data_IF_406273508244
#
_entry.id   IF_406273508244
#
_cell.length_a   1.000
_cell.length_b   1.000
_cell.length_c   1.000
_cell.angle_alpha   90.00
_cell.angle_beta   90.00
_cell.angle_gamma   90.00
#
_symmetry.space_group_name_H-M   'P 1'
#
loop_
_entity.id
_entity.type
_entity.pdbx_description
1 polymer ?
#
# COMPACT_ATOMS: atom_id res chain seq x y z
N UNK A 1 20.83 -31.56 -28.71
CA UNK A 1 20.31 -30.11 -29.31
C UNK A 1 19.97 -29.86 -27.14
N UNK A 2 20.85 -29.19 -26.92
CA UNK A 2 20.01 -28.36 -25.37
C UNK A 2 19.27 -27.69 -25.40
N UNK A 3 18.09 -27.99 -25.05
CA UNK A 3 17.08 -26.44 -24.96
C UNK A 3 17.52 -25.75 -23.75
N UNK A 4 17.50 -24.16 -24.60
CA UNK A 4 17.83 -23.54 -23.84
C UNK A 4 16.13 -23.23 -22.63
N UNK A 5 16.55 -24.16 -21.34
CA UNK A 5 15.65 -23.30 -20.36
C UNK A 5 15.58 -22.37 -20.41
N UNK A 6 14.58 -21.17 -20.48
CA UNK A 6 14.56 -19.74 -20.09
C UNK A 6 14.59 -19.56 -18.73
N UNK A 7 15.66 -19.21 -18.12
CA UNK A 7 15.26 -18.65 -16.81
C UNK A 7 14.10 -17.85 -16.90
N UNK A 8 12.76 -17.87 -15.79
CA UNK A 8 12.14 -17.94 -15.49
C UNK A 8 12.26 -16.43 -14.00
N UNK A 9 12.97 -15.44 -14.13
CA UNK A 9 12.96 -14.71 -13.84
C UNK A 9 11.76 -14.30 -12.83
N UNK A 10 11.86 -14.10 -11.38
CA UNK A 10 10.73 -13.97 -10.59
C UNK A 10 10.34 -12.32 -10.24
N UNK A 11 11.46 -11.65 -10.69
CA UNK A 11 11.69 -9.76 -10.54
C UNK A 11 12.15 -9.37 -12.54
N UNK A 12 11.16 -8.75 -13.07
CA UNK A 12 12.08 -7.93 -14.10
C UNK A 12 11.03 -6.59 -14.00
N UNK A 13 12.10 -5.80 -13.80
CA UNK A 13 11.05 -4.02 -14.41
C UNK A 13 11.20 -4.39 -16.15
N UNK A 14 10.39 -3.42 -16.33
CA UNK A 14 9.70 -3.33 -17.54
C UNK A 14 10.14 -1.79 -18.04
N UNK A 15 11.21 -2.00 -18.01
CA UNK A 15 12.22 -0.40 -18.38
C UNK A 15 12.47 -0.66 -19.82
N UNK A 16 12.21 0.79 -20.48
CA UNK A 16 12.72 0.50 -21.86
C UNK A 16 12.55 2.20 -22.43
N UNK A 17 12.72 2.26 -23.89
CA UNK A 17 13.19 3.55 -24.31
C UNK A 17 11.93 4.65 -23.74
N UNK A 18 10.48 4.21 -23.74
CA UNK A 18 9.56 5.31 -23.06
C UNK A 18 9.88 6.01 -22.02
N UNK A 19 10.34 5.16 -21.20
CA UNK A 19 10.60 5.41 -19.59
C UNK A 19 11.79 6.47 -19.65
N UNK A 20 13.26 6.00 -20.52
CA UNK A 20 14.28 6.65 -21.06
C UNK A 20 13.50 8.09 -21.42
N UNK A 21 13.26 8.58 -22.63
CA UNK A 21 12.52 9.77 -23.15
C UNK A 21 11.96 10.65 -22.34
N UNK A 22 10.72 10.22 -21.48
CA UNK A 22 10.33 10.33 -19.97
C UNK A 22 10.86 11.31 -19.35
N UNK A 23 12.36 10.66 -18.18
CA UNK A 23 13.34 11.12 -17.90
C UNK A 23 14.22 12.06 -18.17
N UNK A 24 14.46 12.05 -20.02
CA UNK A 24 15.22 13.05 -20.23
C UNK A 24 14.69 14.13 -20.50
N UNK A 25 13.03 14.15 -20.80
CA UNK A 25 11.97 15.67 -20.60
C UNK A 25 12.13 16.16 -18.85
N UNK A 26 12.13 15.25 -18.03
CA UNK A 26 12.18 15.84 -16.44
C UNK A 26 14.06 16.53 -16.58
N UNK A 27 15.07 16.01 -17.37
CA UNK A 27 16.26 16.59 -17.11
C UNK A 27 16.23 17.64 -17.89
N UNK A 28 15.61 18.18 -18.85
CA UNK A 28 15.81 18.88 -20.26
C UNK A 28 15.31 20.27 -19.36
N UNK A 29 14.04 20.02 -18.46
CA UNK A 29 13.62 21.08 -17.92
C UNK A 29 13.89 21.81 -16.50
N UNK A 30 15.23 20.56 -15.78
CA UNK A 30 16.38 21.05 -14.76
C UNK A 30 15.49 21.09 -13.55
N UNK A 31 14.08 20.53 -13.54
CA UNK A 31 13.52 19.95 -12.40
C UNK A 31 13.18 18.97 -11.92
N UNK A 32 13.86 18.53 -10.68
CA UNK A 32 13.92 16.92 -10.08
C UNK A 32 13.23 16.96 -8.82
N UNK A 33 12.59 17.85 -8.52
CA UNK A 33 11.68 17.85 -7.52
C UNK A 33 10.66 17.45 -7.87
N UNK A 34 9.64 17.68 -6.53
CA UNK A 34 7.98 17.73 -6.87
C UNK A 34 7.79 18.91 -7.82
N UNK A 35 7.11 18.16 -8.91
CA UNK A 35 6.78 18.88 -9.45
C UNK A 35 5.31 18.61 -10.98
N UNK A 36 5.51 19.45 -12.15
CA UNK A 36 4.58 18.43 -13.13
C UNK A 36 4.28 17.42 -13.25
N UNK A 37 5.38 16.56 -13.23
CA UNK A 37 5.03 14.91 -13.37
C UNK A 37 4.34 14.57 -12.63
N UNK A 38 4.64 14.84 -10.95
CA UNK A 38 3.92 14.03 -10.46
C UNK A 38 2.95 14.51 -9.48
N UNK A 39 2.21 15.84 -10.09
CA UNK A 39 1.06 16.20 -9.73
C UNK A 39 0.27 15.39 -11.21
N UNK A 40 0.86 15.02 -12.43
CA UNK A 40 0.00 14.51 -13.21
C UNK A 40 -0.32 13.25 -13.13
N UNK A 41 0.90 12.75 -12.35
CA UNK A 41 0.68 11.22 -12.25
C UNK A 41 -0.46 10.77 -10.90
N UNK A 42 -0.27 12.09 -9.86
CA UNK A 42 -1.23 11.70 -8.70
C UNK A 42 -2.99 12.13 -9.62
N UNK A 43 -2.83 12.93 -10.75
CA UNK A 43 -4.12 12.94 -11.07
C UNK A 43 -4.96 11.53 -11.98
N UNK A 44 -3.98 11.22 -12.59
CA UNK A 44 -4.26 9.87 -13.48
C UNK A 44 -4.30 9.06 -12.37
N UNK A 45 -3.82 8.91 -11.54
CA UNK A 45 -3.80 8.00 -10.39
C UNK A 45 -5.29 7.68 -9.48
N UNK A 46 -5.67 9.35 -9.51
CA UNK A 46 -7.11 9.38 -8.45
C UNK A 46 -8.17 8.81 -9.77
N UNK A 47 -8.21 9.36 -11.13
CA UNK A 47 -8.59 8.76 -12.31
C UNK A 47 -9.01 7.37 -12.44
N UNK A 48 -7.84 7.14 -12.04
CA UNK A 48 -8.13 5.43 -12.54
C UNK A 48 -7.96 4.43 -11.11
N UNK A 49 -8.18 5.05 -9.97
CA UNK A 49 -8.47 4.15 -8.88
C UNK A 49 -9.81 4.86 -7.87
N UNK A 50 -10.23 5.84 -9.39
CA UNK A 50 -11.66 6.57 -8.79
C UNK A 50 -11.90 6.91 -7.00
N UNK A 51 -10.72 7.89 -6.44
CA UNK A 51 -10.45 7.86 -5.53
C UNK A 51 -10.35 9.42 -5.74
N UNK A 52 -10.38 10.17 -4.23
CA UNK A 52 -10.70 11.76 -4.06
C UNK A 52 -9.41 12.46 -3.91
N UNK A 53 -8.35 11.76 -3.86
CA UNK A 53 -6.74 11.84 -3.04
C UNK A 53 -5.76 11.24 -3.27
N UNK A 54 -4.51 11.46 -3.98
CA UNK A 54 -3.57 10.51 -4.00
C UNK A 54 -2.70 12.06 -3.92
N UNK A 55 -1.33 11.16 -3.12
CA UNK A 55 -0.09 11.96 -2.83
C UNK A 55 0.86 10.63 -2.84
N UNK A 56 1.78 11.39 -4.26
CA UNK A 56 3.36 11.06 -4.08
C UNK A 56 4.48 11.35 -2.76
N UNK A 57 4.97 10.17 -2.42
CA UNK A 57 5.63 10.39 -1.26
C UNK A 57 6.76 9.68 -1.99
N UNK A 58 8.21 9.08 -1.53
CA UNK A 58 9.46 8.90 -1.51
C UNK A 58 9.55 7.54 -1.40
N UNK A 59 8.65 7.15 -0.64
CA UNK A 59 8.84 5.04 0.00
C UNK A 59 7.20 4.55 0.58
N UNK A 60 6.65 3.39 0.37
CA UNK A 60 5.91 3.05 0.97
C UNK A 60 5.75 2.77 2.25
N UNK A 61 6.63 2.81 2.62
CA UNK A 61 7.13 3.02 4.17
C UNK A 61 6.72 4.49 4.54
N UNK A 62 7.18 5.39 3.74
CA UNK A 62 6.66 6.78 4.18
C UNK A 62 5.23 7.00 3.84
N UNK A 63 4.51 6.33 2.99
CA UNK A 63 2.99 6.17 3.01
C UNK A 63 2.54 5.16 4.02
N UNK A 64 2.75 4.53 4.52
CA UNK A 64 2.36 4.16 5.83
C UNK A 64 2.54 4.71 6.71
N UNK A 65 3.71 5.36 7.59
CA UNK A 65 4.00 6.24 8.37
C UNK A 65 3.13 7.47 8.47
N UNK A 66 2.74 7.60 7.52
CA UNK A 66 1.80 9.41 6.51
C UNK A 66 0.54 8.99 7.33
N UNK A 67 0.22 8.42 6.79
CA UNK A 67 -1.19 7.30 6.80
C UNK A 67 -1.88 7.02 8.28
N UNK A 68 -0.95 6.61 9.05
CA UNK A 68 -0.89 6.75 10.50
C UNK A 68 -0.89 8.09 11.42
N UNK A 69 0.19 8.90 10.86
CA UNK A 69 0.66 10.32 11.10
C UNK A 69 -0.59 11.22 11.20
N UNK A 70 -1.02 11.27 10.26
CA UNK A 70 -2.03 12.27 9.94
C UNK A 70 -3.48 12.32 10.76
N UNK A 71 -3.18 10.73 11.28
CA UNK A 71 -4.93 10.97 12.54
C UNK A 71 -4.61 11.12 13.70
N UNK A 72 -3.21 11.68 14.27
CA UNK A 72 -2.67 12.26 15.87
C UNK A 72 -3.19 12.09 16.80
N UNK A 73 -2.74 9.93 16.55
CA UNK A 73 -3.48 9.23 17.48
C UNK A 73 -2.91 9.67 18.88
N UNK A 74 -3.18 9.24 20.04
CA UNK A 74 -2.68 8.87 21.46
C UNK A 74 -1.62 8.19 21.04
N UNK A 75 -0.20 8.64 21.88
CA UNK A 75 0.52 7.74 22.35
C UNK A 75 0.55 6.61 22.87
N UNK A 76 0.86 5.43 22.54
CA UNK A 76 0.89 4.10 22.81
C UNK A 76 -0.98 3.35 22.68
N UNK A 77 -1.58 4.01 21.73
CA UNK A 77 -2.73 2.97 21.11
C UNK A 77 -1.68 2.30 20.33
N UNK A 78 -2.88 1.26 20.35
CA UNK A 78 -2.59 0.03 19.24
C UNK A 78 -3.14 -0.13 18.17
N UNK A 79 -2.27 -1.07 17.41
CA UNK A 79 -2.62 -0.62 15.91
C UNK A 79 -2.35 -2.28 15.68
N UNK A 80 -3.22 -2.78 15.25
CA UNK A 80 -3.51 -4.63 14.95
C UNK A 80 -2.39 -4.66 13.44
N UNK A 81 -1.46 -5.12 13.17
CA UNK A 81 -0.96 -5.59 11.93
C UNK A 81 -0.87 -7.29 11.64
N UNK A 82 -0.43 -7.94 10.61
CA UNK A 82 -0.55 -8.90 10.42
C UNK A 82 1.42 -9.35 10.69
N UNK A 83 1.01 -10.48 11.22
CA UNK A 83 2.50 -11.19 11.81
C UNK A 83 3.39 -11.62 10.57
N UNK A 84 2.95 -12.35 9.73
CA UNK A 84 3.61 -12.02 7.78
C UNK A 84 3.87 -10.82 7.51
N UNK A 85 4.60 -9.79 7.54
CA UNK A 85 4.73 -8.60 6.40
C UNK A 85 6.28 -8.22 6.33
N UNK A 86 6.48 -7.38 5.47
CA UNK A 86 7.19 -6.44 4.93
C UNK A 86 7.68 -5.64 6.59
N UNK A 87 8.89 -5.39 6.98
CA UNK A 87 9.31 -5.04 8.68
C UNK A 87 8.54 -3.36 8.37
N UNK A 88 8.38 -2.25 7.21
CA UNK A 88 8.20 -1.48 7.07
C UNK A 88 6.47 -1.11 7.99
N UNK A 89 5.58 -2.16 7.59
CA UNK A 89 4.35 -2.27 8.25
C UNK A 89 4.25 -2.18 9.71
N UNK A 90 5.01 -2.67 10.46
CA UNK A 90 5.29 -2.66 12.05
C UNK A 90 6.09 -1.46 12.14
N UNK A 91 7.28 -0.94 11.60
CA UNK A 91 8.01 -0.02 11.93
C UNK A 91 7.25 1.37 12.20
N UNK A 92 6.98 1.58 11.24
CA UNK A 92 5.41 2.61 10.50
C UNK A 92 4.69 2.93 12.10
N UNK A 93 4.06 1.85 12.93
CA UNK A 93 3.60 1.89 13.98
C UNK A 93 4.22 2.64 14.81
N UNK A 94 5.64 1.79 14.97
CA UNK A 94 6.72 2.56 16.15
C UNK A 94 7.40 4.13 15.88
N UNK A 95 7.20 4.50 14.51
CA UNK A 95 7.28 5.63 14.07
C UNK A 95 6.68 6.76 14.94
N UNK A 96 5.33 6.53 14.90
CA UNK A 96 4.53 6.92 15.05
C UNK A 96 3.81 7.30 17.17
N UNK A 97 4.95 6.32 17.88
CA UNK A 97 4.87 6.54 19.48
C UNK A 97 3.54 5.42 19.55
N UNK A 98 3.19 4.35 18.56
CA UNK A 98 2.08 3.49 18.80
C UNK A 98 2.21 2.10 18.83
N UNK A 99 1.87 1.22 19.39
CA UNK A 99 2.06 -0.18 19.84
C UNK A 99 1.90 -1.26 18.79
N UNK A 100 2.74 -2.08 18.00
CA UNK A 100 2.30 -3.20 17.10
C UNK A 100 1.53 -4.00 18.27
N UNK A 101 0.20 -4.58 17.45
CA UNK A 101 -0.28 -5.50 17.81
C UNK A 101 -0.38 -6.33 16.53
N UNK A 102 0.33 -8.06 16.99
CA UNK A 102 0.58 -8.65 15.52
C UNK A 102 -0.51 -9.58 15.85
N UNK A 103 -1.01 -9.87 14.65
CA UNK A 103 -2.95 -10.99 14.36
C UNK A 103 -1.97 -12.01 13.53
N UNK A 104 -2.03 -13.18 13.91
CA UNK A 104 -1.98 -13.74 12.88
C UNK A 104 -2.62 -14.25 11.74
N UNK A 105 -1.77 -15.43 10.69
CA UNK A 105 -2.09 -15.11 9.47
C UNK A 105 -2.71 -16.49 8.60
N UNK A 106 -3.54 -16.43 7.74
CA UNK A 106 -3.88 -17.87 7.30
C UNK A 106 -2.70 -18.79 6.57
N UNK A 107 -2.75 -19.76 6.72
CA UNK A 107 -1.56 -20.86 6.43
C UNK A 107 -1.64 -21.02 5.01
N UNK A 108 -2.47 -20.48 3.97
CA UNK A 108 -2.92 -21.05 2.81
C UNK A 108 -2.47 -19.35 2.00
N UNK A 109 -2.82 -18.53 2.38
CA UNK A 109 -2.94 -17.26 1.84
C UNK A 109 -1.95 -16.30 1.96
N UNK A 110 -1.41 -16.35 3.53
CA UNK A 110 -0.46 -15.67 4.42
C UNK A 110 -1.36 -14.03 4.68
N UNK A 111 -2.58 -14.19 4.36
CA UNK A 111 -3.05 -12.59 4.82
C UNK A 111 -3.42 -13.25 6.21
N UNK A 112 -3.76 -11.59 6.86
CA UNK A 112 -4.40 -11.25 7.98
C UNK A 112 -5.47 -12.85 8.36
N UNK A 113 -5.67 -13.27 9.20
CA UNK A 113 -6.84 -13.98 9.93
C UNK A 113 -7.77 -13.38 10.84
N UNK A 114 -8.78 -13.73 10.30
CA UNK A 114 -10.10 -12.59 10.87
C UNK A 114 -9.96 -13.09 12.09
N UNK A 115 -10.19 -14.23 12.35
CA UNK A 115 -10.72 -15.09 13.85
C UNK A 115 -9.62 -14.61 14.95
N UNK A 116 -8.19 -14.30 14.22
CA UNK A 116 -7.41 -13.95 15.68
C UNK A 116 -7.54 -12.48 15.32
N UNK A 117 -7.41 -11.53 14.28
CA UNK A 117 -8.02 -10.16 14.38
C UNK A 117 -9.09 -9.87 15.43
N UNK A 118 -10.06 -10.83 15.13
CA UNK A 118 -11.35 -10.47 16.22
C UNK A 118 -10.92 -10.91 17.73
N UNK A 119 -9.83 -11.47 17.86
CA UNK A 119 -9.19 -12.58 19.35
C UNK A 119 -8.42 -11.08 19.98
N UNK A 120 -7.76 -10.09 19.26
CA UNK A 120 -6.31 -9.56 19.26
C UNK A 120 -7.06 -7.95 19.80
N UNK A 121 -8.64 -7.58 19.52
CA UNK A 121 -8.35 -6.26 19.40
C UNK A 121 -9.06 -6.00 20.52
N UNK A 122 -8.61 -5.15 21.38
CA UNK A 122 -8.88 -4.55 22.80
C UNK A 122 -9.63 -2.82 22.53
N UNK A 123 -9.98 -2.75 23.40
CA UNK A 123 -10.63 -0.80 22.70
C UNK A 123 -9.62 0.23 22.75
N UNK A 124 -8.37 -0.16 23.17
CA UNK A 124 -7.16 0.50 22.51
C UNK A 124 -6.76 0.74 21.10
N UNK A 125 -7.60 -0.41 20.01
CA UNK A 125 -6.65 -0.37 19.12
C UNK A 125 -7.61 0.91 18.43
N UNK A 126 -6.79 1.40 17.80
CA UNK A 126 -7.01 2.49 16.87
C UNK A 126 -7.03 2.63 15.07
N UNK A 127 -6.21 1.72 15.10
CA UNK A 127 -6.26 1.07 13.48
C UNK A 127 -6.04 0.07 13.24
N UNK A 128 -6.31 -0.49 11.89
CA UNK A 128 -5.74 -1.88 11.51
C UNK A 128 -4.83 -1.74 10.20
N UNK A 129 -3.58 -2.19 9.81
CA UNK A 129 -2.85 -2.23 8.68
C UNK A 129 -3.30 -3.51 8.30
N UNK A 130 -3.60 -3.80 7.48
CA UNK A 130 -3.98 -4.90 6.39
C UNK A 130 -3.13 -4.65 4.99
N UNK A 131 -2.07 -5.81 5.20
CA UNK A 131 -1.41 -6.34 3.88
C UNK A 131 -1.71 -7.63 2.66
N UNK A 132 -1.83 -7.11 1.88
CA UNK A 132 -2.20 -7.62 0.34
C UNK A 132 -1.12 -8.70 0.03
N UNK A 133 -0.59 -9.49 0.77
CA UNK A 133 0.48 -10.60 0.56
C UNK A 133 0.52 -11.41 -0.72
N UNK A 134 1.37 -10.93 -1.20
CA UNK A 134 2.12 -11.45 -2.56
C UNK A 134 0.44 -10.96 -3.79
N UNK A 135 0.03 -10.15 -3.77
CA UNK A 135 -0.78 -9.47 -4.08
C UNK A 135 -2.62 -10.24 -4.15
N UNK A 136 -2.74 -11.25 -3.12
CA UNK A 136 -3.73 -11.74 -2.66
C UNK A 136 -4.29 -10.80 -2.22
N UNK A 137 -5.88 -10.99 -2.28
CA UNK A 137 -6.38 -10.06 -1.41
C UNK A 137 -6.93 -10.63 0.00
N UNK A 138 -6.73 -9.79 0.90
CA UNK A 138 -7.88 -9.74 2.49
C UNK A 138 -9.05 -9.98 2.27
N UNK A 139 -9.61 -10.79 3.04
CA UNK A 139 -10.83 -10.63 2.98
C UNK A 139 -11.86 -9.27 3.67
N UNK A 140 -11.57 -8.32 2.84
CA UNK A 140 -11.86 -6.97 3.03
C UNK A 140 -13.36 -7.02 3.35
N UNK A 141 -14.34 -7.58 2.34
CA UNK A 141 -15.45 -7.96 2.66
C UNK A 141 -15.98 -7.86 4.37
N UNK A 142 -15.42 -8.59 4.83
CA UNK A 142 -15.34 -9.21 6.31
C UNK A 142 -15.05 -8.25 7.45
N UNK A 143 -13.17 -7.72 6.89
CA UNK A 143 -12.79 -6.68 7.67
C UNK A 143 -13.60 -5.08 7.61
N UNK A 144 -13.67 -4.82 6.63
CA UNK A 144 -14.51 -3.60 6.70
C UNK A 144 -16.07 -3.17 7.82
N UNK A 145 -16.83 -4.24 7.48
CA UNK A 145 -17.72 -4.28 8.53
C UNK A 145 -17.58 -4.23 9.64
N UNK A 146 -16.57 -5.09 9.99
CA UNK A 146 -15.88 -5.40 11.72
C UNK A 146 -15.28 -3.78 11.67
N UNK A 147 -14.18 -3.50 11.10
CA UNK A 147 -13.40 -2.48 11.44
C UNK A 147 -14.40 -1.34 11.85
N UNK A 148 -15.34 -1.00 10.64
CA UNK A 148 -16.37 0.16 10.90
C UNK A 148 -17.15 0.23 12.05
N UNK A 149 -17.44 -1.20 12.33
CA UNK A 149 -18.13 -1.28 13.84
C UNK A 149 -17.31 -1.01 14.97
N UNK A 150 -15.92 -1.19 14.83
CA UNK A 150 -15.08 -1.00 16.05
C UNK A 150 -14.51 0.61 16.07
N UNK A 151 -15.06 1.27 14.91
CA UNK A 151 -14.56 2.57 14.43
C UNK A 151 -13.19 2.51 14.62
N UNK A 152 -12.43 1.62 14.31
CA UNK A 152 -10.77 1.61 13.86
C UNK A 152 -10.46 2.18 12.10
N UNK A 153 -9.76 2.87 12.08
CA UNK A 153 -9.12 3.00 10.48
C UNK A 153 -8.22 1.79 10.05
N UNK A 154 -8.66 1.83 9.04
CA UNK A 154 -8.03 0.05 8.00
C UNK A 154 -7.14 1.24 6.92
N UNK A 155 -6.11 0.82 7.11
CA UNK A 155 -5.17 0.85 6.11
C UNK A 155 -4.69 -0.16 5.15
N UNK A 156 -4.26 -0.37 4.13
CA UNK A 156 -4.24 -1.08 3.40
C UNK A 156 -2.65 -1.02 2.42
N UNK A 157 -1.80 -1.89 3.26
CA UNK A 157 -0.74 -1.76 2.97
C UNK A 157 -0.90 -2.81 1.16
N UNK A 158 -0.56 -1.80 0.16
CA UNK A 158 -0.51 -2.45 -1.12
C UNK A 158 1.21 -2.59 -1.83
N UNK A 159 1.79 -2.72 -1.39
CA UNK A 159 2.77 -2.76 -1.95
C UNK A 159 3.41 -3.64 -2.69
N UNK A 160 2.63 -4.97 -2.64
CA UNK A 160 2.32 -6.21 -3.65
C UNK A 160 1.46 -6.43 -4.51
N UNK A 161 0.54 -5.47 -4.94
CA UNK A 161 -0.65 -5.16 -5.51
C UNK A 161 -1.35 -4.16 -5.74
N UNK A 162 -0.38 -3.59 -6.82
CA UNK A 162 -0.31 -2.77 -7.95
C UNK A 162 -1.46 -2.70 -8.44
N UNK A 163 -2.43 -2.34 -8.87
CA UNK A 163 -3.70 -2.06 -9.96
C UNK A 163 -4.21 -3.33 -9.73
N UNK A 164 -4.34 -4.19 -8.51
CA UNK A 164 -5.28 -5.43 -8.02
C UNK A 164 -6.47 -5.03 -8.24
N UNK A 165 -7.13 -5.84 -8.14
CA UNK A 165 -9.15 -5.80 -7.93
C UNK A 165 -9.25 -6.67 -7.15
N UNK A 166 -10.38 -6.76 -6.05
CA UNK A 166 -10.84 -7.96 -5.35
C UNK A 166 -12.55 -7.35 -5.48
N UNK A 167 -13.62 -8.31 -6.10
CA UNK A 167 -14.94 -7.90 -5.93
C UNK A 167 -15.41 -6.99 -7.01
N UNK A 168 -14.83 -6.52 -8.01
CA UNK A 168 -14.51 -5.44 -9.27
C UNK A 168 -14.32 -4.53 -8.25
N UNK A 169 -13.55 -4.44 -7.27
CA UNK A 169 -12.75 -3.08 -6.10
C UNK A 169 -11.68 -3.11 -6.27
N UNK A 170 -10.82 -1.93 -6.14
CA UNK A 170 -9.29 -1.85 -6.15
C UNK A 170 -8.91 -1.76 -5.50
N UNK A 171 -8.15 -2.78 -4.59
CA UNK A 171 -6.96 -3.14 -3.61
C UNK A 171 -6.41 -1.74 -3.66
N UNK A 172 -6.78 -1.09 -1.98
CA UNK A 172 -6.27 0.29 -1.33
C UNK A 172 -7.11 1.16 -1.34
N UNK A 173 -8.49 0.49 -2.17
CA UNK A 173 -9.80 1.58 -1.85
C UNK A 173 -10.45 0.78 -0.83
N UNK A 174 -10.59 -0.01 -0.46
CA UNK A 174 -10.78 -0.90 0.76
C UNK A 174 -11.07 -0.03 1.93
N UNK A 175 -10.48 0.56 2.45
CA UNK A 175 -10.27 0.98 3.51
C UNK A 175 -10.33 2.61 3.41
N UNK A 176 -9.39 2.91 4.34
CA UNK A 176 -9.41 4.81 5.04
C UNK A 176 -8.10 5.29 3.86
N UNK A 177 -6.77 4.36 3.53
CA UNK A 177 -5.97 4.31 3.17
C UNK A 177 -5.48 3.35 2.50
N UNK A 178 -5.37 3.76 1.13
CA UNK A 178 -3.98 2.54 0.06
C UNK A 178 -2.53 3.34 0.44
N UNK A 179 -1.43 2.03 0.41
CA UNK A 179 -0.22 2.50 0.31
C UNK A 179 0.14 1.48 -0.45
N UNK A 180 0.73 2.45 -1.29
CA UNK A 180 1.29 1.40 -2.95
C UNK A 180 2.60 1.62 -2.84
N UNK A 181 3.52 0.39 -3.53
CA UNK A 181 4.59 1.05 -3.93
C UNK A 181 5.32 0.75 -5.52
N UNK A 182 6.14 1.12 -6.23
CA UNK A 182 6.52 0.39 -7.41
C UNK A 182 8.23 0.08 -7.20
N UNK A 183 8.52 -0.01 -6.54
CA UNK A 183 9.68 -0.86 -6.31
C UNK A 183 9.81 -2.28 -7.40
N UNK A 184 10.84 -1.91 -8.06
CA UNK A 184 10.60 -3.24 -9.56
C UNK A 184 10.61 -5.07 -8.51
N UNK A 185 10.66 -5.39 -7.36
CA UNK A 185 10.72 -6.53 -6.79
C UNK A 185 9.05 -6.76 -6.45
N UNK A 186 8.48 -5.71 -6.54
CA UNK A 186 6.97 -6.21 -5.88
C UNK A 186 5.89 -5.61 -6.80
N UNK A 187 5.88 -5.56 -8.51
CA UNK A 187 4.97 -5.72 -9.41
C UNK A 187 5.43 -5.84 -10.63
N UNK A 188 5.14 -7.01 -11.04
CA UNK A 188 5.39 -7.87 -12.43
C UNK A 188 4.71 -7.08 -13.53
N UNK A 189 4.31 -6.20 -13.29
CA UNK A 189 3.30 -5.12 -14.33
C UNK A 189 3.77 -3.75 -14.68
N UNK A 190 4.80 -3.25 -14.22
CA UNK A 190 5.08 -1.79 -14.55
C UNK A 190 5.43 -1.04 -15.65
N UNK A 191 4.25 -1.84 -16.71
CA UNK A 191 4.60 -1.34 -18.56
C UNK A 191 4.22 0.33 -18.52
N UNK A 192 3.23 0.17 -17.53
CA UNK A 192 2.27 1.41 -17.58
C UNK A 192 3.28 3.02 -16.51
N UNK A 193 3.98 2.58 -16.15
CA UNK A 193 4.46 3.67 -14.59
C UNK A 193 5.93 3.55 -14.40
N UNK A 194 6.88 3.68 -15.44
CA UNK A 194 7.84 4.17 -14.85
C UNK A 194 8.54 5.21 -13.99
N UNK A 195 8.63 5.13 -12.58
CA UNK A 195 9.75 5.37 -11.97
C UNK A 195 9.20 5.20 -10.68
N UNK A 196 10.20 5.09 -9.56
CA UNK A 196 10.27 4.87 -8.06
C UNK A 196 9.08 6.14 -7.44
N UNK A 197 7.47 6.07 -7.83
CA UNK A 197 6.98 6.81 -6.38
C UNK A 197 6.24 5.68 -5.88
N UNK A 198 6.41 6.55 -4.97
CA UNK A 198 4.79 6.08 -3.68
C UNK A 198 3.77 6.62 -3.20
N UNK A 199 2.71 6.34 -3.35
CA UNK A 199 1.51 6.78 -3.38
C UNK A 199 0.64 6.92 -1.98
N UNK A 200 -0.04 7.29 -1.16
CA UNK A 200 -0.90 7.45 -0.13
C UNK A 200 -2.58 7.93 -0.90
N UNK A 201 -3.48 7.44 -0.66
CA UNK A 201 -4.58 7.35 -0.64
C UNK A 201 -5.95 7.61 0.38
N UNK A 202 -6.32 9.05 0.44
CA UNK A 202 -7.38 9.67 2.01
C UNK A 202 -8.52 9.11 1.30
N UNK A 203 -9.48 8.21 2.35
CA UNK A 203 -10.58 9.37 2.31
C UNK A 203 -11.00 10.03 3.20
N UNK A 204 -11.05 11.08 2.93
CA UNK A 204 -11.42 12.32 4.23
C UNK A 204 -12.86 12.38 3.91
N UNK A 205 -13.04 11.42 5.76
CA UNK A 205 -14.43 11.46 6.19
C UNK A 205 -14.37 12.87 6.78
N UNK A 206 -15.26 13.95 5.94
CA UNK A 206 -15.27 14.82 6.70
C UNK A 206 -16.63 14.90 7.90
N UNK A 207 -16.56 15.01 8.92
CA UNK A 207 -17.31 14.92 10.35
C UNK A 207 -18.44 15.80 9.70
#
# INVERSE_FOLDING_TARGET
MKKNKKDIRLFKPAIGSSELKSIQKVFKKSWIGYGSEVKKFEEEWKRLFKVKHAIGVNSCTAALHTALAVNNFKKNKKVLVPAITFSATAASVLYCGLKPVFVDINPYDLNINFEDLKKKYTKDCVALMVVHFGGHPCEMEKIMPWAKKKKIIVIEDCAETCGGSYRNKKLGTWGDYGCYSFEEKKNNDNRRWGHDFYQYNKKIKRS
#
